data_IF_040088607990
#
_entry.id   IF_040088607990
#
_cell.length_a   1.000
_cell.length_b   1.000
_cell.length_c   1.000
_cell.angle_alpha   90.00
_cell.angle_beta   90.00
_cell.angle_gamma   90.00
#
_symmetry.space_group_name_H-M   'P 1'
#
loop_
_entity.id
_entity.type
_entity.pdbx_description
1 polymer ?
#
# COMPACT_ATOMS: atom_id res chain seq x y z
N UNK A 1 -16.11 4.85 -2.24
CA UNK A 1 -17.25 4.17 -1.47
C UNK A 1 -17.79 2.55 -1.62
N UNK A 2 -18.61 2.13 -2.73
CA UNK A 2 -18.81 1.17 -2.56
C UNK A 2 -18.08 0.24 -2.90
N UNK A 3 -17.54 -0.18 -3.83
CA UNK A 3 -16.13 -0.67 -4.10
C UNK A 3 -15.26 -1.10 -2.62
N UNK A 4 -14.59 -0.33 -2.05
CA UNK A 4 -14.11 -0.34 -0.69
C UNK A 4 -15.14 -1.27 0.01
N UNK A 5 -16.33 -0.97 0.54
CA UNK A 5 -17.21 -1.77 1.62
C UNK A 5 -17.38 -3.12 0.95
N UNK A 6 -17.45 -3.76 -0.15
CA UNK A 6 -17.37 -5.08 -1.26
C UNK A 6 -16.12 -5.35 -0.51
N UNK A 7 -14.90 -5.13 -0.41
CA UNK A 7 -13.78 -5.31 0.28
C UNK A 7 -13.89 -5.91 1.39
N UNK A 8 -14.03 -4.89 1.72
CA UNK A 8 -14.19 -4.63 3.61
C UNK A 8 -15.28 -6.34 3.87
N UNK A 9 -16.19 -6.26 3.31
CA UNK A 9 -17.58 -7.19 3.86
C UNK A 9 -16.69 -8.84 3.45
N UNK A 10 -16.07 -8.89 2.36
CA UNK A 10 -15.43 -10.10 1.68
C UNK A 10 -14.46 -11.17 2.87
N UNK A 11 -14.74 -11.94 3.08
CA UNK A 11 -13.99 -13.05 3.89
C UNK A 11 -12.93 -13.87 3.59
N UNK A 12 -12.99 -14.28 1.75
CA UNK A 12 -12.35 -14.87 1.02
C UNK A 12 -11.32 -14.72 -0.24
N UNK A 13 -11.20 -12.86 0.09
CA UNK A 13 -10.32 -12.51 -0.91
C UNK A 13 -8.81 -12.51 -0.46
N UNK A 14 -8.41 -13.40 -1.34
CA UNK A 14 -6.68 -13.76 -0.46
C UNK A 14 -5.81 -12.78 -1.19
N UNK A 15 -6.49 -11.82 -2.38
CA UNK A 15 -5.37 -11.47 -3.43
C UNK A 15 -6.63 -9.94 -4.40
N UNK A 16 -5.31 -9.69 -3.89
CA UNK A 16 -5.90 -7.65 -4.67
C UNK A 16 -5.20 -7.07 -5.55
N UNK A 17 -5.81 -6.80 -6.91
CA UNK A 17 -4.64 -6.17 -7.73
C UNK A 17 -5.29 -5.06 -8.21
N UNK A 18 -4.63 -3.77 -8.02
CA UNK A 18 -5.23 -2.77 -8.64
C UNK A 18 -4.52 -1.80 -9.23
N UNK A 19 -4.63 -1.55 -10.55
CA UNK A 19 -3.54 -0.75 -11.34
C UNK A 19 -4.53 0.50 -11.77
N UNK A 20 -3.67 1.59 -11.59
CA UNK A 20 -4.47 2.71 -11.95
C UNK A 20 -6.16 2.89 -11.57
N UNK A 21 -6.17 3.32 -10.83
CA UNK A 21 -7.56 3.20 -10.55
C UNK A 21 -7.50 4.35 -8.93
N UNK A 22 -8.62 5.62 -9.30
CA UNK A 22 -8.83 6.75 -8.86
C UNK A 22 -9.65 6.49 -7.88
N UNK A 23 -9.91 7.73 -6.72
CA UNK A 23 -11.24 7.89 -5.73
C UNK A 23 -11.12 6.62 -4.93
N UNK A 24 -10.43 5.73 -4.39
CA UNK A 24 -9.66 4.54 -3.47
C UNK A 24 -8.67 4.61 -2.27
N UNK A 25 -8.08 6.07 -2.40
CA UNK A 25 -6.90 6.69 -1.22
C UNK A 25 -6.82 5.93 -0.15
N UNK A 26 -6.13 5.32 0.04
CA UNK A 26 -5.83 4.27 1.49
C UNK A 26 -7.25 3.33 1.61
N UNK A 27 -8.10 2.67 0.75
CA UNK A 27 -9.12 2.10 0.49
C UNK A 27 -10.37 3.25 1.69
N UNK A 28 -10.07 4.12 1.48
CA UNK A 28 -10.92 5.08 2.94
C UNK A 28 -10.94 4.62 3.63
N UNK A 29 -9.81 3.99 4.37
CA UNK A 29 -9.59 3.50 5.61
C UNK A 29 -10.62 2.51 5.81
N UNK A 30 -11.46 1.93 4.83
CA UNK A 30 -11.78 0.42 5.16
C UNK A 30 -11.00 -0.76 5.31
N UNK A 31 -11.13 -1.44 6.26
CA UNK A 31 -10.25 -2.45 6.74
C UNK A 31 -10.81 -3.59 5.57
N UNK A 32 -9.49 -3.76 5.23
CA UNK A 32 -9.57 -5.36 4.20
C UNK A 32 -9.61 -6.40 4.88
N UNK A 33 -10.14 -7.48 3.95
CA UNK A 33 -9.81 -8.52 4.33
C UNK A 33 -8.85 -9.38 5.32
N UNK A 34 -8.98 -10.03 6.12
CA UNK A 34 -7.50 -10.79 7.10
C UNK A 34 -7.54 -11.78 6.28
N UNK A 35 -8.04 -12.59 5.49
CA UNK A 35 -7.39 -13.40 4.27
C UNK A 35 -7.05 -13.24 3.34
N UNK A 36 -6.30 -11.74 3.06
CA UNK A 36 -5.50 -11.01 2.25
C UNK A 36 -4.14 -11.73 2.35
N UNK A 37 -3.52 -12.07 1.76
CA UNK A 37 -1.90 -12.54 1.51
C UNK A 37 -1.50 -11.57 0.55
N UNK A 38 -1.87 -11.25 -0.57
CA UNK A 38 -1.43 -10.29 -1.94
C UNK A 38 -1.79 -9.33 -2.05
N UNK A 39 -1.35 -8.05 -1.97
CA UNK A 39 -1.79 -7.08 -2.48
C UNK A 39 -1.11 -5.96 -3.96
N UNK A 40 -1.35 -5.82 -4.82
CA UNK A 40 -1.04 -5.00 -5.83
C UNK A 40 -1.77 -3.83 -5.53
N UNK A 41 -0.86 -2.74 -5.31
CA UNK A 41 -1.55 -1.30 -5.34
C UNK A 41 -0.56 -0.04 -5.95
N UNK A 42 -0.74 0.16 -6.98
CA UNK A 42 -0.95 1.43 -7.87
C UNK A 42 -1.33 2.82 -7.40
N UNK A 43 -0.63 3.19 -7.12
CA UNK A 43 -1.28 4.54 -6.37
C UNK A 43 -0.98 5.83 -7.76
N UNK A 44 -0.51 5.86 -8.51
CA UNK A 44 -0.19 6.84 -9.12
C UNK A 44 -1.33 7.27 -9.88
N UNK A 45 -1.74 8.25 -9.89
CA UNK A 45 -3.25 9.10 -9.87
C UNK A 45 -3.15 9.06 -12.06
N UNK A 46 -3.92 8.52 -12.33
CA UNK A 46 -4.16 8.19 -14.30
C UNK A 46 -5.04 9.58 -14.22
N UNK A 47 -4.09 10.73 -13.89
CA UNK A 47 -4.67 12.17 -14.54
C UNK A 47 -3.74 12.69 -15.57
N UNK A 48 -3.84 12.54 -17.17
CA UNK A 48 -3.30 13.11 -18.32
C UNK A 48 -2.37 14.42 -17.96
N UNK A 49 -1.90 14.79 -17.01
CA UNK A 49 -1.32 16.02 -16.44
C UNK A 49 -0.29 15.92 -16.14
N UNK A 50 1.03 16.23 -17.14
CA UNK A 50 2.47 15.53 -16.26
C UNK A 50 3.00 16.55 -15.33
N UNK A 51 1.80 17.14 -14.20
CA UNK A 51 2.58 18.28 -13.05
C UNK A 51 1.88 17.69 -11.81
N UNK A 52 0.77 16.87 -11.34
CA UNK A 52 0.82 16.22 -10.42
C UNK A 52 1.12 15.63 -9.60
N UNK A 53 1.75 16.17 -8.41
CA UNK A 53 2.78 15.64 -7.37
C UNK A 53 1.74 14.34 -6.80
N UNK A 54 1.78 12.85 -7.49
CA UNK A 54 1.14 11.69 -7.27
C UNK A 54 1.62 10.98 -5.88
N UNK A 55 2.66 11.57 -5.42
CA UNK A 55 2.91 11.27 -3.63
C UNK A 55 1.72 11.11 -2.54
N UNK A 56 1.86 9.89 -2.23
CA UNK A 56 0.63 10.01 -1.01
C UNK A 56 0.94 10.92 0.18
N UNK A 57 -0.17 11.51 0.69
CA UNK A 57 -0.38 12.18 1.52
C UNK A 57 -0.01 11.15 2.82
N UNK A 58 0.04 12.31 4.02
CA UNK A 58 0.23 11.16 5.36
C UNK A 58 -1.60 10.74 5.63
N UNK A 59 -2.41 11.45 5.21
CA UNK A 59 -3.65 10.87 5.55
C UNK A 59 -4.15 9.65 4.45
N UNK A 60 -3.35 10.11 3.92
CA UNK A 60 -3.53 8.48 2.88
C UNK A 60 -3.11 7.70 2.74
N UNK A 61 -1.74 7.84 3.78
CA UNK A 61 -0.85 6.62 4.30
C UNK A 61 -1.60 5.94 5.32
N UNK A 62 -1.84 6.97 6.23
CA UNK A 62 -2.78 6.49 7.66
C UNK A 62 -4.05 5.68 7.34
N UNK A 63 -4.32 6.09 6.41
CA UNK A 63 -6.73 5.40 5.61
C UNK A 63 -5.58 4.31 4.92
N UNK A 64 -5.03 3.81 4.29
CA UNK A 64 -4.02 2.63 4.06
C UNK A 64 -3.47 1.59 5.33
N UNK A 65 -3.11 2.59 6.37
CA UNK A 65 -2.12 1.45 7.03
C UNK A 65 -3.75 0.72 8.28
N UNK A 66 -4.77 1.76 8.36
CA UNK A 66 -5.96 1.09 8.68
C UNK A 66 -6.36 0.17 8.12
N UNK A 67 -6.43 0.74 6.62
CA UNK A 67 -7.55 -0.69 5.64
C UNK A 67 -6.28 -1.69 5.94
N UNK A 68 -4.50 -1.92 6.25
CA UNK A 68 -4.17 -3.12 5.93
C UNK A 68 -3.80 -3.62 6.83
N UNK A 69 -3.69 -2.97 8.45
CA UNK A 69 -4.30 -3.50 9.90
C UNK A 69 -4.46 -5.06 10.24
N UNK A 70 -5.60 -5.47 9.45
CA UNK A 70 -6.35 -6.65 10.08
C UNK A 70 -5.35 -7.97 8.69
N UNK A 71 -4.79 -7.41 8.12
CA UNK A 71 -4.42 -8.58 6.96
C UNK A 71 -3.01 -9.26 7.20
N UNK A 72 -3.12 -10.23 6.55
CA UNK A 72 -1.30 -10.55 6.66
C UNK A 72 -0.82 -11.11 5.54
N UNK A 73 -0.60 -9.74 4.94
CA UNK A 73 0.35 -10.05 3.60
C UNK A 73 1.73 -10.77 4.00
N UNK A 74 1.81 -11.73 2.63
CA UNK A 74 2.90 -12.65 2.26
C UNK A 74 3.56 -11.74 0.79
N UNK A 75 2.64 -10.95 0.61
CA UNK A 75 3.41 -10.28 -1.07
C UNK A 75 2.80 -9.20 -0.95
N UNK A 76 3.40 -7.65 -0.95
CA UNK A 76 3.35 -6.70 -1.08
C UNK A 76 3.87 -5.97 -2.79
N UNK A 77 3.53 -5.25 -3.37
CA UNK A 77 3.53 -4.39 -4.71
C UNK A 77 2.87 -2.90 -4.34
N UNK A 78 4.37 -2.20 -4.29
CA UNK A 78 3.72 -0.82 -3.63
C UNK A 78 5.06 -0.03 -3.67
N UNK A 79 4.71 1.09 -4.61
CA UNK A 79 6.02 1.74 -4.63
C UNK A 79 6.53 3.04 -3.64
N UNK A 80 5.50 3.19 -2.89
CA UNK A 80 5.43 4.08 -1.74
C UNK A 80 5.83 2.96 -0.25
N UNK A 81 6.56 2.49 -0.55
CA UNK A 81 7.19 1.19 0.66
C UNK A 81 7.63 2.04 2.13
N UNK A 82 8.68 2.54 1.42
CA UNK A 82 9.46 3.54 2.64
C UNK A 82 8.47 4.60 3.56
N UNK A 83 7.29 4.92 2.94
CA UNK A 83 6.33 6.24 3.55
C UNK A 83 5.54 4.94 4.06
N UNK A 84 5.28 4.00 3.92
CA UNK A 84 4.11 2.87 4.68
C UNK A 84 5.07 2.39 5.72
N UNK A 85 6.12 2.18 5.73
CA UNK A 85 6.89 1.35 6.62
C UNK A 85 6.90 2.43 7.83
N UNK A 86 7.02 2.92 7.59
CA UNK A 86 7.60 4.43 8.80
C UNK A 86 5.88 4.25 9.42
N UNK A 87 4.38 3.79 9.18
CA UNK A 87 3.82 3.43 9.41
C UNK A 87 3.93 2.38 10.64
N UNK A 88 4.38 2.93 12.16
CA UNK A 88 4.57 1.54 13.19
C UNK A 88 3.45 0.41 13.63
N UNK A 89 2.18 0.85 13.34
CA UNK A 89 1.39 0.27 13.56
C UNK A 89 1.61 -1.43 12.74
N UNK A 90 1.74 -1.28 11.39
CA UNK A 90 2.38 -2.02 9.99
C UNK A 90 3.13 -2.99 10.50
N UNK A 91 4.43 -2.40 11.42
CA UNK A 91 5.80 -3.19 11.55
C UNK A 91 5.76 -4.86 11.27
N UNK A 92 4.42 -5.40 12.44
CA UNK A 92 4.52 -6.65 12.76
C UNK A 92 3.86 -7.19 11.30
N UNK A 93 3.10 -6.93 10.10
CA UNK A 93 2.56 -7.69 8.92
C UNK A 93 3.91 -7.07 8.55
N UNK A 94 4.55 -5.81 7.90
CA UNK A 94 5.56 -6.08 7.24
C UNK A 94 6.64 -6.81 7.32
N UNK A 95 7.36 -6.54 8.60
CA UNK A 95 8.41 -7.97 8.87
C UNK A 95 7.98 -9.05 8.44
N UNK A 96 7.15 -9.40 8.18
CA UNK A 96 6.38 -11.18 7.70
C UNK A 96 6.43 -10.86 6.16
N UNK A 97 6.99 -10.14 5.45
CA UNK A 97 6.36 -10.15 3.87
C UNK A 97 7.48 -11.04 3.57
N UNK A 98 7.25 -11.87 2.56
CA UNK A 98 8.35 -12.86 2.18
C UNK A 98 8.54 -12.56 0.82
N UNK A 99 7.80 -11.53 0.27
CA UNK A 99 7.79 -11.01 -1.32
C UNK A 99 7.48 -9.20 -1.60
N UNK A 100 8.32 -8.39 -1.94
CA UNK A 100 7.71 -7.05 -1.78
C UNK A 100 8.41 -6.60 -3.62
N UNK A 101 7.35 -6.14 -3.83
CA UNK A 101 7.67 -5.69 -5.30
C UNK A 101 7.44 -4.30 -5.06
N UNK A 102 8.12 -3.44 -6.52
CA UNK A 102 8.47 -2.09 -6.79
C UNK A 102 7.81 -1.74 -7.93
N UNK A 103 7.24 -1.56 -8.27
CA UNK A 103 6.09 -0.97 -9.83
C UNK A 103 7.08 -0.28 -11.03
N UNK A 104 8.08 0.73 -10.23
CA UNK A 104 8.15 1.77 -10.70
C UNK A 104 8.90 1.84 -12.20
N UNK A 105 9.14 2.51 -12.96
CA UNK A 105 9.88 2.16 -14.25
C UNK A 105 10.81 3.63 -13.48
N UNK A 106 10.97 4.07 -12.85
CA UNK A 106 12.00 5.10 -12.28
C UNK A 106 11.84 5.12 -10.46
N UNK A 107 12.31 4.69 -10.04
CA UNK A 107 12.82 5.04 -8.66
C UNK A 107 13.46 6.61 -8.55
N UNK A 108 12.67 7.08 -8.13
CA UNK A 108 13.13 8.60 -7.74
C UNK A 108 14.40 8.92 -7.05
N UNK A 109 15.72 9.57 -6.88
CA UNK A 109 16.85 9.34 -6.08
C UNK A 109 16.10 10.44 -4.93
N UNK A 110 14.53 10.73 -4.56
CA UNK A 110 14.28 11.09 -3.80
C UNK A 110 12.92 9.78 -2.79
N UNK A 111 12.99 8.87 -3.38
CA UNK A 111 12.27 7.42 -2.34
C UNK A 111 12.89 6.66 -2.39
N UNK A 112 14.14 6.49 -2.68
CA UNK A 112 15.32 5.51 -2.71
C UNK A 112 15.78 5.33 -0.92
N UNK A 113 16.11 6.79 -0.38
CA UNK A 113 16.56 7.25 1.36
C UNK A 113 15.38 6.69 2.12
N UNK A 114 13.97 7.05 1.97
CA UNK A 114 12.38 6.27 2.17
C UNK A 114 12.36 4.34 2.36
N UNK A 115 12.58 4.36 1.09
CA UNK A 115 12.62 2.75 1.07
C UNK A 115 13.65 2.05 1.65
N UNK A 116 15.11 2.18 1.62
CA UNK A 116 15.95 1.78 2.23
C UNK A 116 15.80 1.85 3.56
N UNK A 117 15.00 3.27 4.51
CA UNK A 117 14.53 3.17 6.09
C UNK A 117 13.68 2.29 6.11
N UNK A 118 12.57 2.28 5.56
CA UNK A 118 11.32 1.27 5.69
C UNK A 118 12.41 -0.20 5.92
N UNK A 119 12.67 -0.63 4.70
CA UNK A 119 13.43 -2.00 4.91
C UNK A 119 14.26 -2.38 6.24
N UNK A 120 14.92 -1.26 6.34
CA UNK A 120 15.96 -1.27 7.58
C UNK A 120 15.08 -1.47 9.17
N UNK A 121 13.17 -0.56 9.08
CA UNK A 121 12.69 -0.78 9.96
C UNK A 121 12.16 -2.09 10.07
N UNK A 122 11.96 -3.03 9.38
CA UNK A 122 11.21 -4.31 8.96
C UNK A 122 12.00 -5.22 9.02
N UNK A 123 13.19 -5.47 8.69
CA UNK A 123 14.18 -6.82 8.65
C UNK A 123 14.99 -6.91 10.10
N UNK A 124 13.64 -7.16 10.83
CA UNK A 124 14.51 -7.38 12.20
C UNK A 124 14.33 -8.95 12.66
#
# INVERSE_FOLDING_TARGET
>A
MAFCSALHASSTLVEIKLAKVNGIDGFLGRRLPASLRELYFDHELHEFTDDIDDTPTDAILADLARALQPARLDHLSYNYFGELAAQSCLTPMLSRLTSLELVVAQLDDDLVPAFVAGLRSVAR
#
